data_IF_704118064485
#
_entry.id   IF_704118064485
#
_cell.length_a   1.000
_cell.length_b   1.000
_cell.length_c   1.000
_cell.angle_alpha   90.00
_cell.angle_beta   90.00
_cell.angle_gamma   90.00
#
_symmetry.space_group_name_H-M   'P 1'
#
loop_
_entity.id
_entity.type
_entity.pdbx_description
1 polymer ?
#
# COMPACT_ATOMS: atom_id res chain seq x y z
N UNK A 1 6.68 -4.80 -10.89
CA UNK A 1 6.42 -5.31 -9.47
C UNK A 1 7.81 -5.15 -9.00
N UNK A 2 8.07 -4.78 -7.73
CA UNK A 2 9.64 -4.83 -6.89
C UNK A 2 9.78 -6.41 -6.48
N UNK A 3 10.53 -6.78 -6.48
CA UNK A 3 10.78 -8.22 -6.19
C UNK A 3 11.01 -8.41 -4.89
N UNK A 4 10.51 -10.05 -4.70
CA UNK A 4 10.47 -10.22 -3.36
C UNK A 4 8.21 -10.82 -3.35
N UNK A 5 8.00 -11.52 -2.33
CA UNK A 5 7.08 -12.32 -2.11
C UNK A 5 5.77 -11.28 -1.69
N UNK A 6 4.40 -11.42 -1.79
CA UNK A 6 3.53 -10.30 -2.06
C UNK A 6 2.65 -10.97 -0.54
N UNK A 7 2.54 -10.68 0.53
CA UNK A 7 2.22 -11.11 2.34
C UNK A 7 1.28 -9.91 2.04
N UNK A 8 -0.19 -10.81 2.49
CA UNK A 8 -1.50 -9.70 2.86
C UNK A 8 -0.97 -9.77 4.21
N UNK A 9 -1.51 -8.74 4.68
CA UNK A 9 -0.94 -8.16 6.08
C UNK A 9 -2.07 -7.75 6.92
N UNK A 10 -3.20 -7.39 6.15
CA UNK A 10 -4.03 -6.95 6.54
C UNK A 10 -5.47 -6.09 6.29
N UNK A 11 -6.32 -5.03 6.86
CA UNK A 11 -6.97 -4.39 5.70
C UNK A 11 -6.95 -2.48 5.83
N UNK A 12 -7.47 -1.54 5.44
CA UNK A 12 -7.46 0.00 5.75
C UNK A 12 -8.73 0.53 5.21
N UNK A 13 -8.94 1.28 5.63
CA UNK A 13 -10.00 2.43 5.44
C UNK A 13 -9.46 3.05 4.20
N UNK A 14 -10.55 3.75 2.96
CA UNK A 14 -10.19 4.10 2.21
C UNK A 14 -11.38 4.86 1.41
N UNK A 15 -11.98 6.09 1.38
CA UNK A 15 -12.77 6.68 0.95
C UNK A 15 -14.06 5.81 0.82
N UNK A 16 -14.58 5.16 2.23
CA UNK A 16 -14.88 4.43 2.71
C UNK A 16 -15.67 3.19 2.03
N UNK A 17 -14.33 2.65 1.98
CA UNK A 17 -14.19 1.61 1.48
C UNK A 17 -12.89 0.52 2.34
N UNK A 18 -13.55 -0.64 2.84
CA UNK A 18 -12.30 -1.71 3.54
C UNK A 18 -11.40 -2.25 2.20
N UNK A 19 -10.08 -1.49 1.80
CA UNK A 19 -9.26 -2.00 1.20
C UNK A 19 -8.21 -2.88 1.40
N UNK A 20 -7.79 -4.10 1.09
CA UNK A 20 -6.41 -4.63 1.45
C UNK A 20 -4.98 -4.10 1.53
N UNK A 21 -4.58 -4.40 2.18
CA UNK A 21 -2.85 -3.78 2.52
C UNK A 21 -1.78 -5.46 2.64
N UNK A 22 -1.28 -5.22 1.67
CA UNK A 22 -0.31 -6.04 1.16
C UNK A 22 1.20 -5.51 0.90
N UNK A 23 1.96 -6.26 1.68
CA UNK A 23 3.44 -6.13 1.76
C UNK A 23 4.14 -6.64 0.86
N UNK A 24 5.38 -5.86 0.22
CA UNK A 24 6.04 -6.62 -0.80
C UNK A 24 7.76 -7.12 0.02
N UNK A 25 7.79 -8.88 0.52
CA UNK A 25 9.14 -8.99 1.23
C UNK A 25 9.90 -9.52 0.06
N UNK A 26 11.28 -9.10 0.72
CA UNK A 26 12.35 -9.49 0.16
C UNK A 26 13.48 -10.10 1.12
N UNK A 27 14.05 -10.86 1.17
CA UNK A 27 14.97 -11.25 2.43
C UNK A 27 14.58 -10.87 3.88
N UNK A 28 13.18 -11.16 4.03
CA UNK A 28 13.04 -10.84 5.74
C UNK A 28 12.75 -9.38 5.32
N UNK A 29 12.81 -8.19 4.57
CA UNK A 29 12.76 -7.06 4.52
C UNK A 29 11.35 -6.54 4.15
N UNK A 30 10.70 -5.55 4.55
CA UNK A 30 9.69 -5.07 3.94
C UNK A 30 9.73 -3.82 3.40
N UNK A 31 9.68 -3.93 1.73
CA UNK A 31 10.26 -3.24 0.68
C UNK A 31 9.39 -2.27 0.35
N UNK A 32 7.94 -2.57 0.18
CA UNK A 32 6.42 -2.12 -0.69
C UNK A 32 5.80 -2.32 0.19
N UNK A 33 4.99 -1.25 0.43
CA UNK A 33 3.90 -1.27 1.38
C UNK A 33 2.23 -0.99 -0.41
N UNK A 34 1.73 -2.21 -0.39
CA UNK A 34 0.46 -1.95 -1.65
C UNK A 34 -0.79 -1.97 -1.01
N UNK A 35 -1.72 -0.87 -1.84
CA UNK A 35 -2.59 -1.07 -0.87
C UNK A 35 -3.75 -1.00 -2.33
N UNK A 36 -4.57 -1.71 -1.65
CA UNK A 36 -6.01 -2.39 -2.75
C UNK A 36 -5.66 -3.57 -3.57
N UNK A 37 -6.84 -4.31 -3.33
CA UNK A 37 -6.98 -5.59 -4.18
C UNK A 37 -8.50 -5.67 -4.09
N UNK A 38 -8.79 -6.09 -5.63
CA UNK A 38 -10.19 -6.89 -6.28
C UNK A 38 -9.39 -7.97 -7.29
N UNK A 39 -9.94 -9.09 -7.06
CA UNK A 39 -9.75 -10.38 -7.81
C UNK A 39 -9.41 -10.37 -8.72
N UNK A 40 -9.52 -9.23 -10.17
CA UNK A 40 -9.09 -9.29 -10.96
C UNK A 40 -8.15 -8.09 -11.59
N UNK A 41 -8.24 -7.13 -10.47
CA UNK A 41 -6.62 -5.35 -10.46
C UNK A 41 -6.28 -5.65 -9.31
N UNK A 42 -5.09 -6.28 -9.24
CA UNK A 42 -4.37 -6.65 -8.01
C UNK A 42 -3.93 -4.62 -7.89
N UNK A 43 -3.82 -4.12 -6.92
CA UNK A 43 -3.41 -3.16 -6.48
C UNK A 43 -4.10 -1.92 -6.84
N UNK A 44 -5.19 -2.01 -7.71
CA UNK A 44 -6.24 -1.32 -7.91
C UNK A 44 -7.62 -0.80 -7.08
N UNK A 45 -8.06 0.52 -6.99
CA UNK A 45 -8.95 1.00 -5.99
C UNK A 45 -10.09 1.52 -6.65
N UNK A 46 -11.25 1.06 -7.33
CA UNK A 46 -12.28 1.59 -7.94
C UNK A 46 -13.04 2.53 -6.80
N UNK A 47 -13.31 3.98 -7.23
CA UNK A 47 -14.25 4.66 -6.55
C UNK A 47 -14.50 5.20 -7.70
N UNK A 48 -16.06 5.30 -7.59
CA UNK A 48 -17.05 5.97 -8.80
C UNK A 48 -16.32 5.70 -10.19
N UNK A 49 -15.81 6.71 -10.87
CA UNK A 49 -15.66 6.63 -11.73
C UNK A 49 -14.31 7.14 -12.03
N UNK A 50 -13.61 6.79 -10.86
CA UNK A 50 -11.80 6.84 -10.91
C UNK A 50 -11.32 5.62 -10.11
N UNK A 51 -10.21 5.75 -10.99
CA UNK A 51 -9.47 4.51 -10.29
C UNK A 51 -7.80 4.88 -9.51
N UNK A 52 -7.93 4.48 -8.53
CA UNK A 52 -6.70 5.04 -7.76
C UNK A 52 -5.64 3.41 -7.48
N UNK A 53 -4.21 4.09 -7.31
CA UNK A 53 -3.16 3.13 -6.85
C UNK A 53 -2.33 3.84 -5.87
N UNK A 54 -2.24 3.06 -4.85
CA UNK A 54 -1.63 3.66 -3.45
C UNK A 54 -0.71 2.59 -3.10
N UNK A 55 0.78 3.15 -2.55
CA UNK A 55 1.86 2.74 -2.49
C UNK A 55 2.58 3.54 -1.48
N UNK A 56 3.12 2.75 -0.39
CA UNK A 56 4.70 3.30 0.36
C UNK A 56 5.65 2.33 -0.54
N UNK A 57 6.63 3.46 -1.05
CA UNK A 57 7.73 3.27 -1.29
C UNK A 57 8.87 3.73 -1.06
N UNK A 58 10.34 3.17 -1.14
CA UNK A 58 11.46 3.98 -0.61
C UNK A 58 12.11 4.01 -2.03
N UNK A 59 12.38 5.55 -2.47
CA UNK A 59 12.96 6.15 -4.04
C UNK A 59 13.77 6.72 -3.86
N UNK A 60 14.74 6.84 -2.52
CA UNK A 60 15.66 7.64 -2.10
C UNK A 60 16.88 6.30 -1.68
N UNK A 61 16.81 5.44 -1.49
CA UNK A 61 17.28 4.63 -1.16
C UNK A 61 18.53 3.78 -2.46
N UNK A 62 19.63 3.97 -2.50
CA UNK A 62 20.70 4.00 -3.50
C UNK A 62 20.48 1.94 -4.12
N UNK A 63 20.18 1.16 -3.21
CA UNK A 63 20.30 -0.17 -3.25
C UNK A 63 19.07 -0.79 -3.15
N UNK A 64 18.14 -1.94 -3.47
CA UNK A 64 16.83 -2.01 -3.15
C UNK A 64 17.35 -3.01 -2.00
N UNK A 65 18.01 -3.66 -1.90
CA UNK A 65 18.65 -4.84 -0.62
C UNK A 65 18.91 -3.84 0.78
N UNK A 66 19.35 -2.78 0.80
CA UNK A 66 19.20 -1.56 1.98
C UNK A 66 17.73 -1.10 2.33
N UNK A 67 16.68 -1.19 1.46
CA UNK A 67 15.71 -0.45 1.95
C UNK A 67 14.75 -1.90 2.84
N UNK A 68 14.64 -0.86 3.87
CA UNK A 68 13.55 -1.59 4.95
C UNK A 68 12.82 -0.25 5.50
N UNK A 69 11.63 -0.75 4.99
CA UNK A 69 10.21 0.07 5.54
C UNK A 69 9.75 -0.34 7.08
N UNK A 70 10.18 0.35 7.93
CA UNK A 70 10.02 0.39 9.80
C UNK A 70 8.47 -0.13 9.74
N UNK A 71 8.18 -0.65 10.80
CA UNK A 71 6.58 -0.45 11.28
C UNK A 71 6.37 0.41 11.09
N UNK A 72 6.67 1.84 11.80
CA UNK A 72 6.13 3.13 12.01
C UNK A 72 5.65 3.75 11.68
N UNK A 73 6.70 3.52 9.76
CA UNK A 73 6.59 4.16 8.24
C UNK A 73 5.29 3.68 8.10
N UNK A 74 5.41 2.20 8.42
CA UNK A 74 3.90 1.45 7.45
C UNK A 74 2.44 2.31 8.51
N UNK A 75 2.64 2.43 9.38
CA UNK A 75 2.03 2.82 10.89
C UNK A 75 1.20 4.03 9.66
N UNK A 76 2.25 4.62 9.83
CA UNK A 76 1.99 6.11 9.50
C UNK A 76 1.24 6.54 7.71
N UNK A 77 1.86 5.78 6.83
CA UNK A 77 1.39 5.24 5.89
C UNK A 77 -0.29 4.95 5.56
N UNK A 78 -0.47 4.05 6.86
CA UNK A 78 -2.23 3.29 7.22
C UNK A 78 -2.83 4.72 7.31
N UNK A 79 -2.44 5.30 8.54
CA UNK A 79 -3.18 6.56 8.65
C UNK A 79 -3.37 7.74 7.82
N UNK A 80 -1.97 7.84 7.12
CA UNK A 80 -2.32 8.60 5.93
C UNK A 80 -3.63 8.30 4.71
N UNK A 81 -2.92 6.75 4.50
CA UNK A 81 -4.16 6.62 3.46
C UNK A 81 -5.96 6.64 4.18
N UNK A 82 -5.83 6.08 5.57
CA UNK A 82 -7.03 6.50 6.35
C UNK A 82 -7.81 7.31 6.68
N UNK A 83 -7.03 8.51 6.20
CA UNK A 83 -7.21 9.72 6.28
C UNK A 83 -7.95 10.54 5.26
N UNK A 84 -8.03 10.24 4.04
CA UNK A 84 -8.44 10.28 2.80
C UNK A 84 -10.20 9.79 2.60
N UNK A 85 -10.60 11.30 2.43
CA UNK A 85 -11.96 10.95 2.67
C UNK A 85 -12.61 11.84 1.67
N UNK A 86 -14.05 11.37 0.54
CA UNK A 86 -14.66 12.34 -0.13
C UNK A 86 -15.41 13.50 0.79
N UNK A 87 -14.79 14.43 0.41
CA UNK A 87 -15.89 16.06 0.93
C UNK A 87 -16.86 16.28 0.12
N UNK A 88 -18.12 16.31 0.19
CA UNK A 88 -18.59 16.78 -0.50
C UNK A 88 -18.42 18.39 -1.09
N UNK A 89 -18.54 19.08 -2.39
CA UNK A 89 -18.48 20.05 -2.49
C UNK A 89 -19.50 20.92 -1.17
#
# INVERSE_FOLDING_TARGET
>A
MPAGDAVHVGTVQFVGQTIRKTIIRYEGKDKVVLYGYKEDLPYQIPVGNLIFTISLDDVGSRYYEDVELSPEIQQLADAIVESIRLTSP
#
